data_IF_379538002978
#
_entry.id   IF_379538002978
#
_cell.length_a   1.000
_cell.length_b   1.000
_cell.length_c   1.000
_cell.angle_alpha   90.00
_cell.angle_beta   90.00
_cell.angle_gamma   90.00
#
_symmetry.space_group_name_H-M   'P 1'
#
loop_
_entity.id
_entity.type
_entity.pdbx_description
1 polymer ?
#
# COMPACT_ATOMS: atom_id res chain seq x y z
N UNK A 1 -24.92 -26.41 9.06
CA UNK A 1 -24.45 -25.29 9.13
C UNK A 1 -25.44 -24.34 8.04
N UNK A 2 -25.78 -23.53 8.50
CA UNK A 2 -26.52 -22.03 7.82
C UNK A 2 -25.79 -21.87 6.53
N UNK A 3 -26.72 -20.98 5.89
CA UNK A 3 -26.29 -20.35 4.58
C UNK A 3 -25.18 -19.16 4.86
N UNK A 4 -25.60 -18.40 5.85
CA UNK A 4 -24.65 -17.70 6.07
C UNK A 4 -23.42 -18.22 6.81
N UNK A 5 -23.05 -18.96 7.44
CA UNK A 5 -22.27 -19.65 7.85
C UNK A 5 -21.43 -20.21 7.01
N UNK A 6 -21.82 -20.73 5.63
CA UNK A 6 -21.13 -21.08 4.28
C UNK A 6 -20.57 -19.58 3.72
N UNK A 7 -21.20 -18.73 3.83
CA UNK A 7 -20.92 -17.35 2.98
C UNK A 7 -19.63 -16.68 3.82
N UNK A 8 -19.70 -16.95 4.56
CA UNK A 8 -18.51 -16.52 6.16
C UNK A 8 -17.31 -17.20 5.73
N UNK A 9 -17.75 -18.52 5.47
CA UNK A 9 -16.75 -19.61 5.95
C UNK A 9 -15.86 -19.41 4.30
N UNK A 10 -16.92 -19.47 3.46
CA UNK A 10 -16.20 -19.81 1.51
C UNK A 10 -16.29 -18.42 0.80
N UNK A 11 -16.87 -17.30 1.28
CA UNK A 11 -17.01 -16.26 -0.12
C UNK A 11 -16.44 -15.17 1.29
N UNK A 12 -16.61 -14.75 2.34
CA UNK A 12 -15.77 -13.85 2.62
C UNK A 12 -14.31 -13.72 2.65
N UNK A 13 -13.54 -13.19 1.55
CA UNK A 13 -12.07 -13.29 1.87
C UNK A 13 -11.83 -11.76 2.91
N UNK A 14 -10.98 -12.45 3.90
CA UNK A 14 -10.17 -11.45 4.64
C UNK A 14 -9.30 -10.30 4.37
N UNK A 15 -8.55 -9.22 4.54
CA UNK A 15 -8.04 -8.76 4.15
C UNK A 15 -6.59 -9.65 4.13
N UNK A 16 -6.34 -10.44 5.41
CA UNK A 16 -5.10 -11.29 5.36
C UNK A 16 -4.53 -12.16 4.37
N UNK A 17 -6.06 -12.96 4.00
CA UNK A 17 -5.87 -13.79 2.76
C UNK A 17 -5.42 -12.98 1.44
N UNK A 18 -6.13 -12.00 1.25
CA UNK A 18 -5.25 -11.25 -0.23
C UNK A 18 -4.22 -10.77 0.15
N UNK A 19 -3.38 -10.46 1.20
CA UNK A 19 -2.37 -9.44 1.55
C UNK A 19 -1.36 -11.09 1.67
N UNK A 20 -1.67 -12.26 2.23
CA UNK A 20 -1.02 -13.82 1.85
C UNK A 20 -0.66 -14.17 0.58
N UNK A 21 -1.83 -14.09 -0.36
CA UNK A 21 -1.62 -14.10 -1.55
C UNK A 21 -0.71 -13.26 -2.29
N UNK A 22 -1.12 -12.33 -2.26
CA UNK A 22 -0.04 -10.98 -3.15
C UNK A 22 1.81 -11.19 -2.30
N UNK A 23 1.41 -11.79 -1.30
CA UNK A 23 3.22 -11.75 -0.53
C UNK A 23 4.21 -11.89 -1.09
N UNK A 24 4.68 -12.50 -1.85
CA UNK A 24 5.83 -13.04 -3.30
C UNK A 24 5.70 -11.89 -4.26
N UNK A 25 4.54 -11.08 -4.45
CA UNK A 25 4.78 -9.97 -5.41
C UNK A 25 5.19 -9.03 -4.31
N UNK A 26 4.61 -8.71 -3.64
CA UNK A 26 5.00 -7.14 -2.28
C UNK A 26 6.60 -7.71 -2.12
N UNK A 27 7.38 -8.46 -1.29
CA UNK A 27 8.06 -9.28 -0.96
C UNK A 27 9.49 -8.37 -1.98
N UNK A 28 9.25 -7.89 -3.21
CA UNK A 28 10.39 -7.74 -4.20
C UNK A 28 10.14 -5.76 -4.27
N UNK A 29 9.13 -5.41 -4.08
CA UNK A 29 9.22 -4.12 -3.56
C UNK A 29 9.65 -3.24 -2.72
N UNK A 30 9.80 -3.78 -1.34
CA UNK A 30 10.43 -3.60 -0.51
C UNK A 30 11.15 -4.19 0.67
N UNK A 31 11.75 -3.94 1.76
CA UNK A 31 12.06 -4.37 2.55
C UNK A 31 12.00 -3.77 4.07
N UNK A 32 10.99 -4.19 4.96
CA UNK A 32 10.92 -4.05 6.51
C UNK A 32 12.02 -4.29 7.45
N UNK A 33 12.25 -2.69 8.21
CA UNK A 33 13.02 -3.23 9.25
C UNK A 33 12.30 -4.09 10.69
N UNK A 34 13.18 -3.81 11.35
CA UNK A 34 12.42 -4.21 12.81
C UNK A 34 11.73 -3.17 13.66
N UNK A 35 11.74 -1.74 12.92
CA UNK A 35 10.90 -0.62 13.72
C UNK A 35 10.28 -0.46 12.60
N UNK A 36 9.44 -1.52 11.82
CA UNK A 36 8.30 -0.99 11.01
C UNK A 36 8.64 -0.35 9.73
N UNK A 37 10.27 0.27 9.26
CA UNK A 37 10.46 1.73 8.45
C UNK A 37 10.36 0.78 7.38
N UNK A 38 9.67 1.04 5.82
CA UNK A 38 9.73 0.70 4.81
C UNK A 38 10.24 1.19 3.86
N UNK A 39 11.79 0.16 3.44
CA UNK A 39 12.98 0.40 2.85
C UNK A 39 12.19 -0.45 1.27
N UNK A 40 11.82 0.92 0.19
CA UNK A 40 11.57 0.79 -0.97
C UNK A 40 12.96 -0.19 -1.88
N UNK A 41 12.72 -1.05 -2.72
CA UNK A 41 13.88 -1.49 -3.86
C UNK A 41 14.22 -0.74 -4.68
N UNK A 42 15.54 -0.86 -5.22
CA UNK A 42 15.98 0.25 -6.14
C UNK A 42 14.94 0.68 -6.84
N UNK A 43 14.96 -1.03 -8.06
CA UNK A 43 14.55 -0.75 -9.46
C UNK A 43 12.77 0.12 -9.17
N UNK A 44 12.39 -0.04 -7.67
CA UNK A 44 10.90 0.59 -7.25
C UNK A 44 11.32 2.20 -7.10
N UNK A 45 12.25 2.59 -6.73
CA UNK A 45 13.12 3.89 -6.56
C UNK A 45 12.84 4.84 -7.88
N UNK A 46 12.95 4.67 -9.01
CA UNK A 46 13.10 4.91 -10.00
C UNK A 46 11.47 5.28 -10.43
N UNK A 47 10.43 4.90 -9.73
CA UNK A 47 9.29 4.65 -10.57
C UNK A 47 8.71 6.43 -10.07
N UNK A 48 7.71 6.73 -10.86
CA UNK A 48 7.12 8.24 -10.21
C UNK A 48 6.70 8.10 -9.06
N UNK A 49 6.15 9.10 -8.11
CA UNK A 49 6.61 9.92 -6.69
C UNK A 49 5.44 9.48 -6.42
N UNK A 50 4.20 9.29 -6.90
CA UNK A 50 2.51 8.56 -6.65
C UNK A 50 2.83 7.43 -6.66
N UNK A 51 3.28 6.32 -7.41
CA UNK A 51 3.50 5.00 -7.23
C UNK A 51 4.71 4.99 -6.00
N UNK A 52 5.83 5.32 -5.83
CA UNK A 52 6.24 5.45 -4.62
C UNK A 52 5.37 5.69 -3.30
N UNK A 53 4.88 6.64 -3.19
CA UNK A 53 3.89 6.84 -1.98
C UNK A 53 2.91 5.37 -1.74
N UNK A 54 2.38 4.96 -3.27
CA UNK A 54 1.74 4.11 -3.18
C UNK A 54 2.53 2.28 -2.14
N UNK A 55 3.86 2.28 -2.67
CA UNK A 55 4.83 1.66 -2.21
C UNK A 55 4.22 1.60 -0.67
N UNK A 56 4.90 2.55 -0.07
CA UNK A 56 4.73 2.97 1.73
C UNK A 56 3.22 2.91 2.46
N UNK A 57 2.55 2.58 1.23
CA UNK A 57 1.25 2.12 2.18
C UNK A 57 0.95 0.60 1.82
N UNK A 58 1.42 0.52 1.35
CA UNK A 58 1.54 -1.05 0.92
C UNK A 58 2.30 -1.86 2.05
N UNK A 59 3.66 -0.93 2.33
CA UNK A 59 4.80 -1.20 3.19
C UNK A 59 4.24 -1.25 4.53
N UNK A 60 3.30 -0.29 5.27
CA UNK A 60 2.98 0.26 6.15
C UNK A 60 1.70 -0.99 6.38
N UNK A 61 0.87 -1.47 5.49
CA UNK A 61 0.07 -2.78 6.06
C UNK A 61 0.77 -3.94 6.04
N UNK A 62 1.78 -4.25 5.62
CA UNK A 62 2.29 -5.41 5.71
C UNK A 62 3.31 -5.45 7.13
N UNK A 63 3.68 -3.96 7.53
CA UNK A 63 4.22 -3.50 8.71
C UNK A 63 3.43 -4.03 9.82
N UNK A 64 2.05 -3.53 10.00
CA UNK A 64 0.89 -4.12 10.96
C UNK A 64 0.70 -5.08 11.16
N UNK A 65 0.11 -5.71 9.82
CA UNK A 65 0.21 -7.52 10.25
C UNK A 65 1.13 -8.55 10.95
N UNK A 66 3.04 -7.96 10.45
CA UNK A 66 3.69 -8.46 10.83
C UNK A 66 3.96 -8.27 12.07
N UNK A 67 3.05 -7.14 13.05
CA UNK A 67 3.31 -6.82 14.28
C UNK A 67 4.83 -5.82 14.10
N UNK A 68 5.03 -5.16 13.44
CA UNK A 68 6.20 -4.07 13.24
C UNK A 68 5.81 -2.58 13.67
N UNK A 69 4.60 -2.84 13.63
CA UNK A 69 3.78 -1.11 13.36
C UNK A 69 2.71 -1.38 13.72
N UNK A 70 2.21 0.21 14.79
CA UNK A 70 1.32 -0.19 15.90
C UNK A 70 -0.16 0.27 14.86
N UNK A 71 -0.17 0.90 13.99
CA UNK A 71 -1.14 0.88 13.22
C UNK A 71 -1.28 0.54 11.55
N UNK A 72 -1.82 0.58 10.76
CA UNK A 72 -2.29 0.45 9.02
C UNK A 72 -2.01 1.09 8.02
N UNK A 73 -1.90 2.80 8.74
CA UNK A 73 -1.81 3.82 8.18
C UNK A 73 -0.77 4.99 8.34
N UNK A 74 -0.61 5.76 7.22
CA UNK A 74 -0.02 6.63 7.23
C UNK A 74 -0.18 8.18 7.56
N UNK A 75 0.13 9.18 7.48
CA UNK A 75 -0.13 10.57 7.70
C UNK A 75 0.26 11.42 6.67
N UNK A 76 -0.56 12.44 6.31
CA UNK A 76 -0.09 13.21 5.06
C UNK A 76 1.15 13.60 5.48
N UNK A 77 1.63 14.16 6.71
CA UNK A 77 3.31 14.90 7.40
C UNK A 77 4.34 13.92 6.61
N UNK A 78 3.83 12.02 7.09
CA UNK A 78 4.63 11.14 6.90
C UNK A 78 5.37 11.10 5.23
N UNK A 79 4.91 11.81 4.60
CA UNK A 79 5.74 12.29 2.98
C UNK A 79 5.78 13.56 3.11
N UNK A 80 5.36 14.90 3.43
CA UNK A 80 5.90 16.04 3.85
C UNK A 80 7.44 16.13 3.91
N UNK A 81 7.54 14.89 4.80
CA UNK A 81 9.59 14.95 5.33
C UNK A 81 10.33 14.19 4.46
N UNK A 82 9.80 13.50 3.86
CA UNK A 82 10.52 12.16 2.87
C UNK A 82 10.54 12.63 1.58
N UNK A 83 9.60 13.35 0.48
CA UNK A 83 9.76 13.30 -0.17
C UNK A 83 9.71 15.17 -0.54
N UNK A 84 10.99 14.73 -1.53
CA UNK A 84 11.02 16.37 -1.85
C UNK A 84 10.29 17.10 -2.72
N UNK A 85 9.26 17.57 -2.12
CA UNK A 85 8.36 18.07 -3.30
C UNK A 85 7.51 19.07 -1.87
N UNK A 86 6.36 19.96 -2.65
CA UNK A 86 5.77 20.68 -1.76
C UNK A 86 4.13 19.50 -1.41
N UNK A 87 3.87 20.24 -0.04
CA UNK A 87 2.68 19.59 0.26
C UNK A 87 1.42 19.87 -0.59
N UNK A 88 1.42 20.62 -1.46
CA UNK A 88 0.00 20.67 -2.31
C UNK A 88 -0.11 19.13 -3.37
N UNK A 89 1.29 19.01 -3.97
CA UNK A 89 2.01 18.20 -4.81
C UNK A 89 1.59 16.77 -4.19
N UNK A 90 1.81 16.65 -2.80
CA UNK A 90 2.06 15.36 -2.01
C UNK A 90 0.80 15.46 -1.64
N UNK A 91 -0.58 16.34 -1.52
CA UNK A 91 -2.02 16.41 -1.37
C UNK A 91 -2.67 15.69 -2.74
N UNK A 92 -2.03 16.38 -3.88
CA UNK A 92 -2.29 15.69 -5.20
C UNK A 92 -2.47 13.97 -5.17
N UNK A 93 -1.04 13.59 -4.78
CA UNK A 93 -1.09 12.51 -5.17
C UNK A 93 -1.98 11.78 -4.03
N UNK A 94 -1.48 12.11 -2.97
CA UNK A 94 -2.91 11.27 -1.66
C UNK A 94 -4.09 11.17 -2.39
N UNK A 95 -4.60 12.30 -3.25
CA UNK A 95 -5.86 12.24 -3.09
C UNK A 95 -6.31 10.84 -5.00
N UNK A 96 -5.49 11.51 -5.96
CA UNK A 96 -5.33 10.36 -7.33
C UNK A 96 -5.65 8.86 -6.56
N UNK A 97 -4.61 8.84 -5.61
CA UNK A 97 -4.73 7.48 -5.01
C UNK A 97 -5.99 6.90 -4.41
N UNK A 98 -7.12 8.30 -4.06
CA UNK A 98 -8.18 7.93 -3.23
C UNK A 98 -9.11 8.24 -4.40
N UNK A 99 -8.88 8.72 -4.89
CA UNK A 99 -10.05 8.85 -6.56
C UNK A 99 -9.68 7.21 -7.05
N UNK A 100 -8.80 6.58 -7.50
CA UNK A 100 -8.38 5.07 -8.07
C UNK A 100 -8.72 4.35 -6.87
N UNK A 101 -9.21 4.69 -5.64
CA UNK A 101 -9.73 3.22 -4.69
C UNK A 101 -8.02 2.67 -4.16
N UNK A 102 -7.17 3.04 -4.39
CA UNK A 102 -6.09 2.71 -3.54
C UNK A 102 -5.95 2.57 -1.90
N UNK A 103 -6.17 3.72 -1.66
CA UNK A 103 -6.53 4.26 -0.15
C UNK A 103 -7.35 4.64 -0.11
N UNK A 104 -7.54 4.82 1.36
CA UNK A 104 -8.86 5.93 1.51
C UNK A 104 -8.59 6.55 3.05
N UNK A 105 -9.35 7.00 3.23
CA UNK A 105 -8.78 8.57 4.37
C UNK A 105 -9.65 8.04 5.80
N UNK A 106 -8.47 8.15 7.09
CA UNK A 106 -8.87 7.95 7.96
C UNK A 106 -8.27 9.10 8.81
N UNK A 107 -10.48 9.99 9.32
CA UNK A 107 -9.73 11.00 10.31
C UNK A 107 -8.96 12.02 9.23
N UNK A 108 -8.01 13.38 9.81
CA UNK A 108 -7.95 14.82 9.05
C UNK A 108 -6.90 14.53 8.22
N UNK A 109 -6.21 13.54 8.65
CA UNK A 109 -4.83 13.60 7.71
C UNK A 109 -4.07 12.08 7.66
N UNK A 110 -4.54 11.27 8.15
CA UNK A 110 -4.62 9.72 8.03
C UNK A 110 -4.93 9.25 6.38
N UNK A 111 -4.48 8.31 5.81
CA UNK A 111 -4.79 7.48 4.83
C UNK A 111 -4.29 5.88 5.13
N UNK A 112 -4.77 5.01 4.46
CA UNK A 112 -4.98 3.54 4.66
C UNK A 112 -5.13 3.01 3.58
N UNK A 113 -4.32 2.07 3.23
CA UNK A 113 -4.47 0.78 1.86
C UNK A 113 -5.99 0.55 2.06
N UNK A 114 -6.37 0.37 0.68
CA UNK A 114 -7.78 -0.69 0.77
C UNK A 114 -7.20 -2.07 0.19
N UNK A 115 -6.93 -3.01 1.04
CA UNK A 115 -6.46 -4.22 1.01
C UNK A 115 -6.85 -4.77 -0.32
N UNK A 116 -8.74 -5.08 -0.48
CA UNK A 116 -9.24 -5.26 -1.79
C UNK A 116 -8.81 -4.77 -3.06
N UNK A 117 -8.09 -3.94 -3.03
CA UNK A 117 -7.33 -3.11 -4.15
C UNK A 117 -6.12 -3.38 -4.42
N UNK A 118 -5.26 -4.29 -3.55
CA UNK A 118 -3.64 -4.42 -3.31
C UNK A 118 -3.15 -4.60 -5.00
N UNK A 119 -3.89 -5.88 -5.25
CA UNK A 119 -4.03 -6.86 -6.51
C UNK A 119 -3.73 -5.80 -7.86
N UNK A 120 -4.90 -4.48 -8.12
CA UNK A 120 -4.57 -3.92 -9.14
C UNK A 120 -3.36 -2.59 -8.69
N UNK A 121 -3.14 -2.47 -7.51
CA UNK A 121 -1.86 -1.20 -7.06
C UNK A 121 -0.96 -2.30 -7.44
N UNK A 122 -1.04 -3.54 -7.54
CA UNK A 122 0.20 -4.36 -7.77
C UNK A 122 0.62 -4.42 -9.04
N UNK A 123 -0.53 -4.57 -10.10
CA UNK A 123 -0.29 -4.52 -11.42
C UNK A 123 0.26 -3.37 -11.76
N UNK A 124 -0.46 -2.09 -11.52
CA UNK A 124 -0.13 -0.75 -12.14
C UNK A 124 1.36 -0.68 -11.57
N UNK A 125 2.07 -0.94 -10.96
CA UNK A 125 3.50 -0.70 -10.17
C UNK A 125 4.44 -1.73 -11.26
N UNK A 126 3.85 -2.88 -11.36
CA UNK A 126 4.70 -4.08 -12.20
C UNK A 126 4.66 -3.42 -13.95
N UNK A 127 3.56 -2.74 -14.53
CA UNK A 127 3.35 -2.32 -15.22
C UNK A 127 4.37 -0.82 -15.57
N UNK A 128 4.57 -0.19 -14.67
CA UNK A 128 5.16 0.84 -15.13
C UNK A 128 6.78 0.63 -14.98
N UNK A 129 7.03 -0.27 -14.09
CA UNK A 129 8.97 -1.16 -13.86
C UNK A 129 8.47 -1.61 -15.59
N UNK A 130 8.32 -2.62 -15.91
CA UNK A 130 7.82 -3.33 -17.25
C UNK A 130 8.12 -2.44 -18.21
N UNK A 131 7.04 -1.36 -18.40
CA UNK A 131 7.08 -0.34 -19.33
C UNK A 131 7.88 0.64 -19.55
N UNK A 132 8.75 0.23 -18.36
CA UNK A 132 10.52 1.48 -18.21
C UNK A 132 11.72 0.71 -18.95
N UNK A 133 10.95 -1.06 -19.43
CA UNK A 133 12.33 -1.76 -19.62
C UNK A 133 12.47 -1.88 -20.78
N UNK A 134 11.07 -1.51 -21.73
CA UNK A 134 10.74 -1.30 -22.95
C UNK A 134 11.03 -0.45 -24.24
#
# INVERSE_FOLDING_TARGET
MALKDKIQDRMVTDDETILESNFKRVEKLFRLHEDGTVNIQGEYRSLDLRLQILIYFIGQRFAYEGELSETDSLTSSFFYDRIDKSDRTIRNYLQELREEGYIKKEGQSEHRLIAENLPDALNDIEEAVGGATA
#
